data_IF_704775990342
#
_entry.id   IF_704775990342
#
_cell.length_a   1.000
_cell.length_b   1.000
_cell.length_c   1.000
_cell.angle_alpha   90.00
_cell.angle_beta   90.00
_cell.angle_gamma   90.00
#
_symmetry.space_group_name_H-M   'P 1'
#
loop_
_entity.id
_entity.type
_entity.pdbx_description
1 polymer ?
#
# COMPACT_ATOMS: atom_id res chain seq x y z
N UNK A 1 -10.41 -20.97 -15.06
CA UNK A 1 -10.02 -21.50 -13.44
C UNK A 1 -8.77 -21.50 -13.06
N UNK A 2 -8.21 -20.85 -11.76
CA UNK A 2 -6.86 -20.59 -11.84
C UNK A 2 -6.56 -21.12 -10.47
N UNK A 3 -6.00 -21.72 -9.97
CA UNK A 3 -5.76 -21.89 -8.56
C UNK A 3 -4.92 -20.46 -7.47
N UNK A 4 -5.39 -20.39 -6.35
CA UNK A 4 -5.09 -19.40 -5.93
C UNK A 4 -3.20 -18.79 -5.76
N UNK A 5 -2.28 -20.26 -6.27
CA UNK A 5 -0.88 -19.69 -6.33
C UNK A 5 -0.78 -19.33 -7.83
N UNK A 6 -1.61 -20.21 -8.91
CA UNK A 6 -1.50 -18.89 -10.21
C UNK A 6 -2.25 -17.78 -9.83
N UNK A 7 -3.01 -17.63 -9.53
CA UNK A 7 -3.43 -16.29 -9.43
C UNK A 7 -2.35 -15.44 -8.54
N UNK A 8 -1.60 -15.56 -6.95
CA UNK A 8 -0.76 -14.92 -6.61
C UNK A 8 0.06 -14.66 -7.87
N UNK A 9 0.87 -15.91 -8.30
CA UNK A 9 2.14 -15.38 -9.39
C UNK A 9 1.63 -14.22 -10.45
N UNK A 10 0.17 -14.32 -11.10
CA UNK A 10 -0.47 -13.24 -11.93
C UNK A 10 -0.33 -12.28 -11.76
N UNK A 11 -0.74 -12.03 -10.43
CA UNK A 11 -1.35 -10.68 -9.70
C UNK A 11 0.01 -9.95 -9.36
N UNK A 12 0.99 -10.34 -9.24
CA UNK A 12 2.41 -10.18 -8.25
C UNK A 12 1.89 -10.04 -6.69
N UNK A 13 0.48 -10.80 -5.81
CA UNK A 13 0.16 -10.70 -4.70
C UNK A 13 0.70 -11.90 -4.17
N UNK A 14 1.06 -11.73 -2.68
CA UNK A 14 1.02 -13.52 -2.18
C UNK A 14 -0.17 -14.13 -1.73
N UNK A 15 0.38 -15.26 -1.78
CA UNK A 15 -0.88 -16.43 -1.47
C UNK A 15 -1.73 -15.58 0.05
N UNK A 16 -0.79 -15.34 0.98
CA UNK A 16 -1.67 -14.48 2.01
C UNK A 16 -2.86 -13.51 2.26
N UNK A 17 -2.18 -12.72 0.85
CA UNK A 17 -3.08 -11.91 0.42
C UNK A 17 -4.63 -12.24 -0.11
N UNK A 18 -4.41 -13.26 -1.07
CA UNK A 18 -5.37 -13.69 -1.40
C UNK A 18 -6.64 -14.39 -0.18
N UNK A 19 -5.72 -15.13 0.48
CA UNK A 19 -6.12 -15.89 1.76
C UNK A 19 -7.27 -14.60 2.57
N UNK A 20 -6.48 -13.81 3.20
CA UNK A 20 -7.04 -12.40 3.58
C UNK A 20 -7.68 -12.14 3.01
N UNK A 21 -8.07 -11.62 1.47
CA UNK A 21 -9.46 -10.77 0.99
C UNK A 21 -9.95 -12.10 1.20
N UNK A 22 -10.24 -13.12 0.83
CA UNK A 22 -11.07 -14.40 1.09
C UNK A 22 -11.75 -14.28 2.55
N UNK A 23 -10.81 -13.82 3.44
CA UNK A 23 -11.11 -14.10 5.18
C UNK A 23 -11.98 -12.89 5.81
N UNK A 24 -11.80 -11.21 4.95
CA UNK A 24 -12.31 -10.62 4.92
C UNK A 24 -13.56 -9.97 4.27
N UNK A 25 -13.73 -11.08 3.34
CA UNK A 25 -14.79 -11.15 2.39
C UNK A 25 -14.45 -10.51 1.08
N UNK A 26 -13.64 -9.78 0.87
CA UNK A 26 -13.22 -9.08 -0.26
C UNK A 26 -13.20 -9.36 -1.49
N UNK A 27 -12.58 -10.74 -1.72
CA UNK A 27 -12.80 -11.02 -2.97
C UNK A 27 -12.54 -12.92 -2.57
N UNK A 28 -13.62 -13.43 -3.33
CA UNK A 28 -14.28 -14.98 -2.72
C UNK A 28 -14.16 -15.48 -3.80
N UNK A 29 -13.05 -17.13 -3.82
CA UNK A 29 -13.15 -17.29 -4.95
C UNK A 29 -14.45 -18.22 -5.32
N UNK A 30 -14.34 -18.02 -6.72
CA UNK A 30 -15.63 -18.59 -7.35
C UNK A 30 -16.20 -19.93 -6.62
N UNK A 31 -15.17 -20.79 -7.36
CA UNK A 31 -15.11 -22.14 -6.68
C UNK A 31 -14.47 -22.88 -5.73
N UNK A 32 -15.15 -23.37 -4.14
CA UNK A 32 -14.33 -24.41 -3.67
C UNK A 32 -14.38 -25.88 -3.91
N UNK A 33 -13.38 -26.21 -4.55
CA UNK A 33 -13.25 -27.79 -4.29
C UNK A 33 -13.23 -28.77 -3.64
N UNK A 34 -13.66 -30.23 -3.72
CA UNK A 34 -13.88 -31.12 -2.83
C UNK A 34 -12.56 -31.67 -2.18
N UNK A 35 -11.80 -31.04 -2.21
CA UNK A 35 -10.16 -31.03 -1.52
C UNK A 35 -9.85 -29.63 -1.03
N UNK A 36 -11.28 -28.73 -0.81
CA UNK A 36 -10.52 -27.51 -0.06
C UNK A 36 -9.53 -26.13 -0.32
N UNK A 37 -9.45 -26.47 -2.23
CA UNK A 37 -8.71 -26.13 -2.83
C UNK A 37 -9.75 -24.53 -3.04
N UNK A 38 -8.80 -23.39 -3.35
CA UNK A 38 -9.34 -22.39 -4.06
C UNK A 38 -9.30 -22.06 -5.50
N UNK A 39 -10.62 -21.98 -6.23
CA UNK A 39 -10.51 -21.95 -7.75
C UNK A 39 -10.95 -20.15 -8.10
N UNK A 40 -10.51 -19.54 -8.82
CA UNK A 40 -10.80 -17.80 -9.57
C UNK A 40 -11.04 -18.21 -10.76
N UNK A 41 -12.24 -17.38 -11.29
CA UNK A 41 -12.62 -17.20 -12.91
C UNK A 41 -11.70 -15.97 -13.24
N UNK A 42 -12.15 -15.57 -14.25
CA UNK A 42 -11.51 -14.53 -15.25
C UNK A 42 -12.37 -13.53 -14.37
N UNK A 43 -13.62 -13.32 -13.80
CA UNK A 43 -14.76 -12.36 -13.46
C UNK A 43 -13.88 -11.60 -12.00
N UNK A 44 -13.22 -12.98 -11.05
CA UNK A 44 -12.33 -12.50 -9.62
C UNK A 44 -11.63 -11.89 -10.33
N UNK A 45 -10.66 -12.30 -11.02
CA UNK A 45 -9.28 -11.79 -11.53
C UNK A 45 -9.18 -10.06 -11.86
N UNK A 46 -10.95 -10.24 -12.90
CA UNK A 46 -11.20 -8.27 -13.32
C UNK A 46 -11.46 -7.73 -11.93
N UNK A 47 -12.23 -8.54 -10.65
CA UNK A 47 -12.36 -7.67 -9.78
C UNK A 47 -11.16 -7.77 -8.74
N UNK A 48 -10.52 -8.78 -8.92
CA UNK A 48 -8.84 -8.32 -8.32
C UNK A 48 -8.11 -7.27 -8.75
N UNK A 49 -8.34 -7.07 -10.26
CA UNK A 49 -7.58 -6.10 -10.50
C UNK A 49 -8.08 -4.97 -10.11
N UNK A 50 -9.37 -4.61 -10.29
CA UNK A 50 -10.10 -3.20 -9.78
C UNK A 50 -9.60 -2.77 -7.87
N UNK A 51 -9.60 -3.78 -7.12
CA UNK A 51 -9.25 -4.26 -5.84
C UNK A 51 -7.66 -3.30 -5.72
N UNK A 52 -7.00 -4.15 -6.57
CA UNK A 52 -5.06 -3.30 -6.50
C UNK A 52 -5.31 -2.26 -7.08
N UNK A 53 -6.08 -1.62 -8.03
CA UNK A 53 -5.82 -0.11 -8.45
C UNK A 53 -6.69 1.03 -7.16
N UNK A 54 -7.50 0.09 -6.77
CA UNK A 54 -8.34 1.13 -5.60
C UNK A 54 -7.05 1.29 -4.33
N UNK A 55 -6.40 0.06 -3.57
CA UNK A 55 -5.03 -0.17 -3.49
C UNK A 55 -3.90 0.78 -3.41
N UNK A 56 -3.53 0.85 -4.58
CA UNK A 56 -2.62 1.75 -5.32
C UNK A 56 -2.90 3.21 -4.82
N UNK A 57 -4.20 3.80 -5.00
CA UNK A 57 -4.48 4.90 -5.19
C UNK A 57 -4.27 5.25 -3.52
N UNK A 58 -4.61 4.13 -2.66
CA UNK A 58 -4.57 4.77 -1.03
C UNK A 58 -5.65 4.52 -0.54
N UNK A 59 -6.56 3.40 -1.02
CA UNK A 59 -7.89 3.35 -0.05
C UNK A 59 -7.51 1.82 0.89
N UNK A 60 -8.05 2.48 1.97
CA UNK A 60 -8.02 1.09 2.97
C UNK A 60 -9.18 0.19 2.25
N UNK A 61 -8.80 -1.54 3.07
CA UNK A 61 -9.46 -2.37 2.49
C UNK A 61 -10.69 -2.41 2.62
N UNK A 62 -11.34 -1.57 4.03
CA UNK A 62 -12.56 -1.76 4.88
C UNK A 62 -13.28 -0.75 3.14
N UNK A 63 -12.54 0.20 3.02
CA UNK A 63 -13.49 1.08 1.72
C UNK A 63 -13.49 0.69 0.47
N UNK A 64 -13.06 -0.70 -0.04
CA UNK A 64 -12.79 -1.16 -1.39
C UNK A 64 -13.87 -1.88 -1.03
N UNK A 65 -14.02 -2.57 0.25
CA UNK A 65 -15.10 -3.82 0.37
C UNK A 65 -16.56 -2.97 0.50
N UNK A 66 -16.71 -1.75 0.82
CA UNK A 66 -17.94 -0.87 0.64
C UNK A 66 -18.25 -0.29 -0.67
N UNK A 67 -16.91 -0.39 -1.84
CA UNK A 67 -17.74 -0.21 -3.18
C UNK A 67 -18.26 -1.22 -3.94
N UNK A 68 -17.02 -2.15 -3.30
CA UNK A 68 -17.12 -3.76 -3.75
C UNK A 68 -18.73 -4.22 -4.03
N UNK A 69 -19.01 -3.81 -2.67
CA UNK A 69 -20.68 -4.17 -1.90
C UNK A 69 -21.41 -3.97 -2.69
N UNK A 70 -21.30 -2.18 -2.58
CA UNK A 70 -22.51 -1.46 -3.26
C UNK A 70 -22.71 -1.97 -5.04
N UNK A 71 -21.93 -2.51 -5.40
CA UNK A 71 -21.54 -2.70 -7.05
C UNK A 71 -20.87 -1.41 -7.62
N UNK A 72 -20.14 -1.60 -8.27
CA UNK A 72 -19.85 -0.21 -9.25
C UNK A 72 -19.65 -1.01 -10.83
N UNK A 73 -19.79 0.76 -11.37
CA UNK A 73 -19.67 0.41 -13.06
C UNK A 73 -18.13 0.26 -13.08
N UNK A 74 -17.30 -0.71 -13.70
CA UNK A 74 -15.67 -0.80 -14.30
C UNK A 74 -15.77 0.24 -14.64
N UNK A 75 -16.28 0.64 -15.94
CA UNK A 75 -15.81 2.01 -16.78
C UNK A 75 -15.53 2.92 -16.44
N UNK A 76 -16.42 3.10 -15.80
CA UNK A 76 -16.10 4.81 -14.85
C UNK A 76 -15.28 4.42 -13.23
N UNK A 77 -15.65 3.52 -13.11
CA UNK A 77 -14.28 3.34 -12.25
C UNK A 77 -13.01 3.48 -12.66
N UNK A 78 -12.72 2.52 -13.98
CA UNK A 78 -11.30 2.77 -14.62
C UNK A 78 -10.99 4.23 -14.94
N UNK A 79 -11.43 5.12 -15.50
CA UNK A 79 -11.75 5.98 -15.85
C UNK A 79 -11.60 7.58 -14.34
N UNK A 80 -12.08 6.92 -13.94
CA UNK A 80 -11.51 7.74 -12.22
C UNK A 80 -10.27 7.13 -12.08
N UNK A 81 -9.67 5.82 -11.80
CA UNK A 81 -8.61 5.09 -11.66
C UNK A 81 -7.35 6.24 -12.11
N UNK A 82 -7.76 6.10 -13.55
CA UNK A 82 -7.18 6.82 -15.00
C UNK A 82 -6.63 8.38 -14.44
N UNK A 83 -7.58 8.93 -13.95
CA UNK A 83 -7.38 10.40 -13.43
C UNK A 83 -6.66 10.83 -12.00
N UNK A 84 -7.32 9.48 -11.09
CA UNK A 84 -6.65 9.70 -9.35
C UNK A 84 -5.20 9.20 -9.75
N UNK A 85 -4.46 8.32 -10.50
CA UNK A 85 -3.13 7.62 -10.78
C UNK A 85 -2.33 9.25 -11.44
N UNK A 86 -2.87 9.84 -12.32
CA UNK A 86 -2.31 10.84 -13.02
C UNK A 86 -1.93 12.02 -12.06
N UNK A 87 -3.11 12.41 -11.00
CA UNK A 87 -2.57 13.11 -10.37
C UNK A 87 -1.80 12.91 -9.02
N UNK A 88 -1.59 11.38 -9.01
CA UNK A 88 -0.46 10.86 -8.12
C UNK A 88 0.94 11.17 -8.92
N UNK A 89 1.09 10.90 -9.88
CA UNK A 89 2.09 11.17 -10.79
C UNK A 89 2.66 12.49 -10.89
N UNK A 90 1.75 13.25 -11.02
CA UNK A 90 1.80 14.65 -10.96
C UNK A 90 2.55 15.07 -9.47
N UNK A 91 1.70 14.95 -8.56
CA UNK A 91 2.69 15.39 -6.97
C UNK A 91 3.93 14.87 -6.86
N UNK A 92 3.90 13.12 -7.58
CA UNK A 92 5.46 12.45 -7.39
C UNK A 92 6.63 13.43 -8.23
N UNK A 93 5.81 13.69 -9.68
CA UNK A 93 7.25 14.91 -10.08
C UNK A 93 7.20 16.02 -9.30
N UNK A 94 6.52 16.54 -8.94
CA UNK A 94 6.81 18.08 -7.93
C UNK A 94 7.34 17.49 -6.72
N UNK A 95 7.54 17.13 -5.85
CA UNK A 95 8.22 16.21 -5.13
C UNK A 95 9.63 15.54 -5.40
N UNK A 96 10.07 15.17 -6.69
CA UNK A 96 11.03 14.97 -7.31
C UNK A 96 11.65 16.31 -7.41
N UNK A 97 10.85 17.21 -8.14
CA UNK A 97 11.30 18.33 -8.21
C UNK A 97 11.97 19.22 -6.95
N UNK A 98 11.13 19.22 -5.92
CA UNK A 98 11.08 19.52 -4.51
C UNK A 98 12.79 19.15 -4.42
N UNK A 99 12.94 17.51 -4.13
CA UNK A 99 14.17 16.87 -4.14
C UNK A 99 15.56 17.15 -4.44
N UNK A 100 15.14 17.53 -5.92
CA UNK A 100 16.65 18.23 -6.58
C UNK A 100 16.84 19.59 -6.61
N UNK A 101 16.20 20.61 -6.69
CA UNK A 101 16.24 21.75 -5.84
C UNK A 101 16.71 21.79 -4.29
N UNK A 102 16.92 21.23 -3.50
CA UNK A 102 17.04 21.09 -1.95
C UNK A 102 18.47 20.47 -2.45
N UNK A 103 18.72 19.01 -3.23
CA UNK A 103 20.10 18.89 -3.76
C UNK A 103 21.06 19.83 -4.45
N UNK A 104 20.79 21.23 -4.98
CA UNK A 104 21.65 22.05 -5.48
C UNK A 104 21.38 23.34 -4.58
N UNK A 105 20.72 23.61 -3.58
CA UNK A 105 20.99 23.97 -2.33
C UNK A 105 21.89 23.44 -1.36
N UNK A 106 21.64 22.15 -1.02
CA UNK A 106 23.08 21.63 -0.16
C UNK A 106 24.06 21.93 -1.05
N UNK A 107 24.55 22.17 -2.24
CA UNK A 107 25.51 21.81 -3.11
C UNK A 107 25.94 23.67 -2.88
N UNK A 108 25.07 24.41 -2.98
CA UNK A 108 25.58 25.68 -2.01
C UNK A 108 25.00 26.60 -4.02
N UNK A 109 24.08 25.96 -4.69
CA UNK A 109 23.96 26.96 -6.10
C UNK A 109 23.35 27.39 -6.29
N UNK A 110 22.15 27.55 -5.31
CA UNK A 110 20.90 27.80 -5.67
C UNK A 110 19.92 27.98 -4.30
N UNK A 111 19.92 29.35 -2.92
CA UNK A 111 19.33 29.35 -1.63
C UNK A 111 17.87 29.51 -2.56
N UNK A 112 17.48 28.64 -1.25
CA UNK A 112 15.68 28.49 -1.45
C UNK A 112 14.96 29.57 0.05
N UNK A 113 13.68 29.61 -0.17
CA UNK A 113 12.95 30.04 0.57
C UNK A 113 12.52 28.80 1.61
N UNK A 114 11.78 28.96 2.94
CA UNK A 114 11.12 28.09 3.53
C UNK A 114 9.84 27.82 3.01
N UNK A 115 9.06 28.41 1.97
CA UNK A 115 7.80 28.37 1.65
C UNK A 115 8.28 27.50 0.20
N UNK A 116 9.17 27.52 -0.57
CA UNK A 116 9.51 26.35 -1.45
C UNK A 116 9.57 25.58 -1.50
N UNK A 117 10.46 25.18 -0.15
CA UNK A 117 10.99 23.51 0.74
C UNK A 117 9.38 22.72 1.22
N UNK A 118 8.48 23.41 1.12
CA UNK A 118 7.31 23.15 1.89
C UNK A 118 5.92 23.34 0.69
N UNK A 119 6.07 24.06 -0.23
CA UNK A 119 5.19 24.03 -1.66
C UNK A 119 4.62 23.06 -1.67
N UNK A 120 5.69 21.66 -2.36
CA UNK A 120 4.85 20.49 -2.63
C UNK A 120 4.12 19.87 -1.49
N UNK A 121 4.67 19.91 -0.20
CA UNK A 121 3.63 19.11 0.50
C UNK A 121 2.43 19.52 1.12
N UNK A 122 1.77 20.79 0.82
CA UNK A 122 0.83 21.52 1.28
C UNK A 122 0.02 21.21 1.28
N UNK A 123 0.05 20.31 -0.19
CA UNK A 123 -1.63 19.62 -1.20
C UNK A 123 -2.81 18.62 0.11
N UNK A 124 -3.66 18.88 0.62
CA UNK A 124 -4.12 18.32 1.42
C UNK A 124 -4.92 16.90 1.12
N UNK A 125 -4.51 16.06 1.92
CA UNK A 125 -5.19 14.21 2.04
C UNK A 125 -6.02 14.58 1.25
N UNK A 126 -5.75 13.51 0.10
CA UNK A 126 -7.04 13.07 -0.83
C UNK A 126 -8.18 12.13 -0.36
N UNK A 127 -8.32 11.85 1.19
CA UNK A 127 -9.18 11.22 1.48
C UNK A 127 -11.21 11.68 0.91
N UNK A 128 -10.93 12.57 0.01
CA UNK A 128 -12.55 13.25 -0.19
C UNK A 128 -12.96 12.14 -1.25
N UNK A 129 -12.61 11.77 -2.39
CA UNK A 129 -11.84 11.41 -3.39
C UNK A 129 -13.85 10.22 -3.72
N UNK A 130 -13.44 9.45 -2.27
CA UNK A 130 -14.81 8.19 -2.45
C UNK A 130 -16.08 9.06 -3.27
N UNK A 131 -16.62 9.84 -3.38
CA UNK A 131 -18.03 10.51 -3.43
C UNK A 131 -18.30 10.05 -5.24
N UNK A 132 -16.80 10.44 -5.96
CA UNK A 132 -16.82 10.44 -7.06
C UNK A 132 -17.10 8.65 -7.46
N UNK A 133 -16.71 7.75 -6.80
CA UNK A 133 -17.11 6.56 -7.27
C UNK A 133 -18.53 5.70 -7.01
N UNK A 134 -19.03 6.95 -5.91
CA UNK A 134 -20.47 6.60 -5.34
C UNK A 134 -21.20 7.38 -6.43
N UNK A 135 -21.12 8.41 -7.25
CA UNK A 135 -21.71 8.99 -8.01
C UNK A 135 -22.44 8.45 -9.52
N UNK A 136 -21.80 7.30 -9.65
CA UNK A 136 -21.76 6.70 -10.91
C UNK A 136 -23.45 5.44 -10.92
N UNK A 137 -23.92 5.70 -9.84
CA UNK A 137 -25.34 4.91 -9.50
C UNK A 137 -26.05 5.92 -9.36
N UNK A 138 -26.85 6.64 -10.31
CA UNK A 138 -28.08 7.72 -9.99
C UNK A 138 -28.64 7.46 -11.29
N UNK A 139 -30.51 6.68 -11.02
CA UNK A 139 -30.94 6.90 -12.34
C UNK A 139 -31.31 6.23 -13.90
N UNK A 140 -31.21 4.91 -13.55
CA UNK A 140 -31.90 4.11 -14.77
C UNK A 140 -33.07 3.48 -13.84
N UNK A 141 -33.57 3.52 -13.02
CA UNK A 141 -35.15 3.06 -12.17
C UNK A 141 -35.46 4.57 -12.91
N UNK A 142 -36.39 5.07 -13.77
CA UNK A 142 -37.17 5.73 -14.15
C UNK A 142 -37.99 6.20 -15.70
N UNK A 143 -38.19 5.38 -15.92
CA UNK A 143 -39.47 5.52 -16.98
C UNK A 143 -39.55 3.78 -17.67
N UNK A 144 -40.33 2.82 -16.99
CA UNK A 144 -41.44 1.88 -18.00
C UNK A 144 -42.95 2.57 -18.23
N UNK A 145 -42.60 2.93 -19.31
CA UNK A 145 -43.76 3.59 -19.74
C UNK A 145 -43.97 2.94 -20.85
N UNK A 146 -45.02 2.02 -20.95
CA UNK A 146 -45.76 1.21 -22.25
C UNK A 146 -46.09 2.01 -23.33
N UNK A 147 -45.34 1.95 -24.18
CA UNK A 147 -46.39 1.98 -25.63
C UNK A 147 -45.10 1.18 -26.85
N UNK A 148 -45.48 0.82 -27.80
CA UNK A 148 -45.03 -0.25 -28.99
C UNK A 148 -44.05 0.79 -30.15
N UNK A 149 -43.63 0.64 -30.91
CA UNK A 149 -42.64 -0.67 -31.33
C UNK A 149 -41.41 -0.70 -31.86
N UNK A 150 -40.58 -2.06 -32.00
CA UNK A 150 -39.34 -2.07 -32.70
C UNK A 150 -39.00 -1.45 -33.79
N UNK A 151 -37.55 -1.08 -33.71
CA UNK A 151 -37.38 -0.95 -35.11
C UNK A 151 -35.71 -0.52 -35.16
N UNK A 152 -35.09 -1.63 -35.77
CA UNK A 152 -33.81 -1.02 -36.15
C UNK A 152 -32.35 -0.36 -35.78
N UNK A 153 -30.96 -1.35 -34.97
CA UNK A 153 -29.59 -1.29 -35.04
C UNK A 153 -29.28 -0.09 -36.59
N UNK A 154 -28.77 1.24 -36.14
CA UNK A 154 -28.00 1.91 -36.62
C UNK A 154 -27.89 3.29 -35.98
N UNK A 155 -26.86 3.60 -35.22
CA UNK A 155 -26.48 5.06 -34.38
C UNK A 155 -25.79 4.75 -32.99
N UNK A 156 -24.15 3.77 -33.29
CA UNK A 156 -23.11 4.16 -32.56
C UNK A 156 -22.46 5.26 -32.65
N UNK A 157 -22.98 6.76 -31.71
CA UNK A 157 -22.10 7.87 -32.15
C UNK A 157 -20.12 7.29 -32.08
N UNK A 158 -19.68 7.35 -33.03
CA UNK A 158 -18.25 7.16 -33.53
C UNK A 158 -17.29 8.17 -33.06
N UNK A 159 -16.50 7.86 -31.57
CA UNK A 159 -15.74 8.76 -31.14
C UNK A 159 -14.37 8.11 -31.52
N UNK A 160 -13.61 8.60 -32.16
CA UNK A 160 -12.93 8.18 -33.32
C UNK A 160 -11.22 7.99 -32.05
N UNK A 161 -10.37 7.03 -32.55
CA UNK A 161 -9.18 6.08 -31.57
C UNK A 161 -8.24 7.24 -31.96
N UNK A 162 -8.15 8.42 -31.79
CA UNK A 162 -6.85 9.23 -32.30
C UNK A 162 -6.24 10.03 -31.29
N UNK A 163 -6.86 9.92 -29.58
CA UNK A 163 -6.38 10.86 -29.08
C UNK A 163 -5.99 9.99 -28.30
N UNK A 164 -5.72 8.81 -27.61
CA UNK A 164 -5.13 7.86 -26.60
C UNK A 164 -3.21 7.17 -27.34
N UNK A 165 -2.53 8.13 -27.32
CA UNK A 165 -1.35 7.67 -26.42
C UNK A 165 -0.49 8.77 -26.85
N UNK A 166 0.54 9.06 -26.11
CA UNK A 166 2.11 8.29 -26.78
C UNK A 166 3.11 7.60 -25.45
N UNK A 167 2.68 6.26 -25.24
CA UNK A 167 3.80 5.45 -25.04
C UNK A 167 3.79 4.12 -25.77
N UNK A 168 4.44 3.62 -26.52
CA UNK A 168 4.45 2.14 -27.43
C UNK A 168 3.57 2.88 -29.05
N UNK A 169 4.57 2.32 -29.44
CA UNK A 169 3.89 2.84 -31.40
C UNK A 169 4.03 1.13 -32.12
N UNK A 170 4.84 0.44 -31.57
CA UNK A 170 4.76 -0.93 -32.09
C UNK A 170 5.04 -2.23 -31.05
N UNK A 171 3.87 -3.38 -31.36
CA UNK A 171 4.29 -4.94 -30.70
C UNK A 171 6.17 -5.12 -30.44
N UNK A 172 6.89 -4.79 -31.46
CA UNK A 172 8.59 -4.97 -31.03
C UNK A 172 8.77 -4.11 -29.94
N UNK A 173 8.51 -3.08 -29.78
CA UNK A 173 8.75 -2.05 -29.08
C UNK A 173 8.53 -2.26 -27.06
N UNK A 174 7.06 -3.08 -27.46
CA UNK A 174 6.64 -3.66 -26.09
C UNK A 174 7.39 -4.59 -25.63
N UNK A 175 8.35 -6.09 -26.30
CA UNK A 175 8.88 -6.52 -26.03
C UNK A 175 10.01 -6.71 -25.29
N UNK A 176 10.70 -5.26 -25.90
CA UNK A 176 11.95 -4.64 -25.36
C UNK A 176 11.75 -3.49 -24.15
N UNK A 177 11.05 -3.13 -24.16
CA UNK A 177 10.50 -2.68 -23.14
C UNK A 177 10.26 -3.31 -21.94
N UNK A 178 9.21 -4.33 -22.01
CA UNK A 178 8.77 -5.92 -21.07
C UNK A 178 10.51 -6.39 -20.62
N UNK A 179 11.67 -6.61 -21.47
CA UNK A 179 12.88 -7.44 -21.03
C UNK A 179 13.60 -6.33 -20.21
N UNK A 180 13.58 -4.90 -20.44
CA UNK A 180 14.32 -3.85 -19.46
C UNK A 180 13.84 -3.51 -18.55
N UNK A 181 11.98 -3.90 -18.36
CA UNK A 181 11.49 -3.85 -16.80
C UNK A 181 11.69 -4.82 -15.77
N UNK A 182 12.08 -6.10 -16.61
CA UNK A 182 12.30 -7.24 -16.17
C UNK A 182 13.82 -7.25 -14.88
N UNK A 183 14.35 -6.29 -15.46
CA UNK A 183 15.37 -6.35 -15.51
C UNK A 183 15.60 -5.10 -13.75
N UNK A 184 15.03 -4.56 -13.67
CA UNK A 184 14.76 -3.82 -12.33
C UNK A 184 14.61 -4.63 -11.25
N UNK A 185 15.35 -4.25 -10.15
CA UNK A 185 15.33 -5.37 -9.00
C UNK A 185 13.72 -5.31 -8.19
N UNK A 186 12.95 -5.89 -8.30
CA UNK A 186 11.69 -5.53 -7.91
C UNK A 186 11.38 -5.12 -6.74
N UNK A 187 10.65 -3.61 -7.01
CA UNK A 187 10.28 -2.88 -5.64
C UNK A 187 9.64 -3.69 -4.00
N UNK A 188 10.50 -3.85 -3.24
CA UNK A 188 9.42 -4.67 -2.09
C UNK A 188 8.52 -4.02 -2.20
N UNK A 189 7.42 -5.02 -1.69
CA UNK A 189 5.77 -4.68 -2.04
C UNK A 189 5.33 -3.87 -0.92
N UNK A 190 4.83 -2.69 -1.30
CA UNK A 190 4.00 -1.94 -0.28
C UNK A 190 2.93 -2.86 0.23
N UNK A 191 3.51 -1.97 1.76
CA UNK A 191 2.68 -3.24 2.58
C UNK A 191 1.36 -3.30 2.96
N UNK A 192 0.55 -4.62 2.64
CA UNK A 192 -0.63 -4.69 3.28
C UNK A 192 -1.60 -4.10 4.30
N UNK A 193 -2.65 -4.12 4.34
CA UNK A 193 -3.37 -3.21 5.85
C UNK A 193 -3.02 -4.20 6.83
N UNK A 194 -3.42 -5.84 6.44
CA UNK A 194 -3.64 -6.90 7.12
C UNK A 194 -1.83 -7.23 8.10
N UNK A 195 -0.90 -7.15 6.87
CA UNK A 195 0.43 -7.24 7.58
C UNK A 195 0.58 -6.02 8.34
N UNK A 196 -0.12 -4.98 7.98
CA UNK A 196 0.66 -3.55 9.27
C UNK A 196 -0.31 -4.07 10.69
N UNK A 197 -1.79 -4.84 11.02
CA UNK A 197 -2.17 -4.89 11.46
C UNK A 197 -1.73 -5.91 12.87
N UNK A 198 -1.37 -6.86 11.56
CA UNK A 198 -0.40 -7.98 12.49
C UNK A 198 1.10 -7.65 12.62
N UNK A 199 1.88 -6.73 12.55
CA UNK A 199 3.03 -5.68 12.77
C UNK A 199 2.98 -5.17 14.10
N UNK A 200 1.41 -4.31 13.79
CA UNK A 200 0.99 -3.59 15.17
C UNK A 200 0.49 -3.88 16.10
N UNK A 201 -0.22 -5.67 16.29
CA UNK A 201 -0.05 -6.38 17.29
C UNK A 201 1.32 -7.17 17.77
N UNK A 202 1.87 -7.40 16.84
CA UNK A 202 3.36 -7.98 17.80
C UNK A 202 4.45 -6.88 18.42
N UNK A 203 4.12 -5.82 17.47
CA UNK A 203 4.96 -4.81 17.89
C UNK A 203 4.21 -4.41 19.72
N UNK A 204 2.91 -3.83 19.31
CA UNK A 204 2.19 -4.02 21.02
C UNK A 204 2.57 -4.71 21.76
N UNK A 205 2.40 -5.87 21.31
CA UNK A 205 2.97 -7.19 22.45
C UNK A 205 4.12 -7.23 23.06
N UNK A 206 5.27 -6.89 21.54
CA UNK A 206 6.56 -6.48 22.58
C UNK A 206 6.73 -5.43 23.65
N UNK A 207 6.20 -4.07 23.30
CA UNK A 207 6.20 -2.92 24.43
C UNK A 207 5.64 -3.21 25.22
N UNK A 208 4.18 -3.78 25.53
CA UNK A 208 3.84 -4.51 26.87
C UNK A 208 4.66 -4.99 27.85
N UNK A 209 5.27 -6.31 26.77
CA UNK A 209 6.31 -7.68 27.56
C UNK A 209 7.45 -6.55 28.29
N UNK A 210 8.37 -5.18 27.30
CA UNK A 210 8.91 -4.70 27.90
C UNK A 210 8.89 -3.53 28.78
N UNK A 211 7.63 -3.18 28.92
CA UNK A 211 7.33 -2.27 29.87
C UNK A 211 6.87 -3.00 31.30
N UNK A 212 6.78 -4.16 31.50
CA UNK A 212 6.60 -4.89 32.24
C UNK A 212 7.89 -5.46 32.85
N UNK A 213 9.07 -5.89 32.07
CA UNK A 213 10.27 -5.64 32.21
C UNK A 213 11.05 -4.31 32.59
N UNK A 214 10.85 -3.30 32.73
CA UNK A 214 11.83 -2.28 32.40
C UNK A 214 11.88 -2.01 34.36
N UNK A 215 11.62 -2.73 35.56
CA UNK A 215 12.59 -2.64 36.73
C UNK A 215 13.66 -3.62 36.25
N UNK A 216 14.08 -4.18 35.26
CA UNK A 216 15.39 -5.14 34.56
C UNK A 216 16.28 -4.20 34.12
N UNK A 217 17.72 -4.77 34.68
CA UNK A 217 18.85 -3.53 33.56
C UNK A 217 18.75 -3.86 31.94
N UNK A 218 18.80 -3.01 31.08
CA UNK A 218 18.10 -3.35 29.62
C UNK A 218 19.32 -4.64 29.23
N UNK A 219 20.30 -4.95 29.36
CA UNK A 219 21.02 -6.06 29.28
C UNK A 219 20.42 -7.55 29.76
N UNK A 220 19.59 -7.45 30.34
CA UNK A 220 18.72 -8.68 31.44
C UNK A 220 18.72 -9.59 29.53
N UNK A 221 18.87 -10.94 30.07
CA UNK A 221 18.29 -12.03 29.35
C UNK A 221 16.53 -12.14 28.57
N UNK A 222 16.42 -11.97 30.06
CA UNK A 222 14.55 -11.60 29.32
C UNK A 222 13.96 -10.38 28.48
N UNK A 223 14.95 -8.64 28.66
CA UNK A 223 14.68 -7.92 27.65
C UNK A 223 15.33 -8.70 26.18
N UNK A 224 16.53 -8.88 26.52
CA UNK A 224 17.47 -9.09 25.15
C UNK A 224 16.59 -9.99 24.63
N UNK A 225 15.87 -11.32 25.03
CA UNK A 225 14.75 -11.61 24.38
C UNK A 225 13.65 -11.18 23.25
N UNK A 226 13.37 -9.95 24.31
CA UNK A 226 12.20 -9.34 23.41
C UNK A 226 12.88 -8.60 22.61
N UNK A 227 13.87 -7.79 22.53
CA UNK A 227 14.81 -7.19 21.42
C UNK A 227 15.17 -8.20 20.27
N UNK A 228 15.78 -9.19 20.38
CA UNK A 228 15.38 -10.34 19.41
C UNK A 228 14.34 -10.64 18.36
N UNK A 229 13.30 -10.44 19.46
CA UNK A 229 11.31 -10.63 18.46
C UNK A 229 11.28 -9.23 17.98
N UNK A 230 11.45 -8.52 18.43
CA UNK A 230 11.55 -7.19 17.34
C UNK A 230 12.24 -7.19 16.30
N UNK A 231 13.64 -6.99 16.79
CA UNK A 231 14.66 -7.74 15.46
C UNK A 231 14.17 -8.16 14.57
N UNK A 232 13.67 -9.38 14.79
CA UNK A 232 13.09 -10.73 13.68
C UNK A 232 11.63 -10.10 13.08
N UNK A 233 10.89 -9.18 14.29
CA UNK A 233 9.59 -8.99 13.38
C UNK A 233 10.29 -7.68 12.47
N UNK A 234 10.69 -6.51 12.29
CA UNK A 234 11.52 -5.74 11.74
C UNK A 234 12.06 -6.43 10.43
N UNK A 235 13.12 -7.11 10.81
CA UNK A 235 13.69 -8.50 9.44
C UNK A 235 12.56 -8.79 8.35
N UNK A 236 11.29 -9.14 9.02
CA UNK A 236 10.01 -9.03 8.36
C UNK A 236 9.79 -8.80 6.70
N UNK A 237 10.22 -7.04 7.09
CA UNK A 237 9.75 -6.20 6.47
C UNK A 237 11.05 -5.22 5.38
N UNK A 238 12.27 -5.42 6.38
CA UNK A 238 13.32 -4.19 5.82
C UNK A 238 14.01 -5.27 6.03
N UNK A 239 15.50 -4.82 5.40
CA UNK A 239 16.84 -5.79 5.82
C UNK A 239 17.21 -4.66 6.85
N UNK A 240 16.82 -5.51 8.38
CA UNK A 240 17.24 -4.70 9.47
C UNK A 240 18.77 -5.04 9.78
N UNK A 241 19.60 -3.69 9.63
CA UNK A 241 20.67 -4.13 10.06
C UNK A 241 20.99 -3.84 11.30
N UNK A 242 22.10 -3.97 12.18
CA UNK A 242 22.44 -3.59 13.40
C UNK A 242 22.35 -2.56 13.78
N UNK A 243 23.15 -1.77 12.45
CA UNK A 243 23.41 -0.13 12.56
C UNK A 243 22.01 0.88 12.08
N UNK A 244 21.00 0.40 11.57
CA UNK A 244 19.56 0.38 11.33
C UNK A 244 18.49 0.20 12.53
N UNK A 245 18.96 -0.55 13.35
CA UNK A 245 18.16 -1.10 14.32
C UNK A 245 18.59 0.21 15.67
N UNK A 246 19.86 0.50 15.49
CA UNK A 246 20.15 1.94 16.24
C UNK A 246 19.51 3.29 15.88
N UNK A 247 19.38 3.15 14.79
CA UNK A 247 19.20 4.24 14.27
C UNK A 247 17.16 4.50 14.39
N UNK A 248 17.04 3.05 14.49
CA UNK A 248 15.14 3.35 14.64
C UNK A 248 15.28 3.22 15.98
N UNK A 249 15.84 3.14 17.18
CA UNK A 249 16.16 3.09 18.43
C UNK A 249 16.22 4.87 19.15
N UNK A 250 16.87 5.60 17.98
CA UNK A 250 16.95 7.09 18.15
C UNK A 250 16.00 7.76 17.39
N UNK A 251 15.59 7.32 16.60
CA UNK A 251 14.35 7.94 16.15
C UNK A 251 13.19 8.22 16.92
N UNK A 252 12.71 6.94 17.60
CA UNK A 252 11.76 6.76 18.66
C UNK A 252 11.82 6.91 20.26
N UNK A 253 12.73 7.41 20.62
CA UNK A 253 13.57 8.01 21.43
C UNK A 253 13.59 9.45 21.27
N UNK A 254 13.41 10.15 20.10
CA UNK A 254 13.89 11.57 19.79
C UNK A 254 12.81 12.15 18.91
N UNK A 255 11.90 11.02 18.33
CA UNK A 255 10.66 12.01 17.66
C UNK A 255 9.66 11.93 18.56
N UNK A 256 8.70 13.19 19.40
CA UNK A 256 7.79 13.01 20.02
C UNK A 256 6.37 12.39 19.67
N UNK A 257 6.52 11.73 18.16
CA UNK A 257 5.19 11.37 18.42
C UNK A 257 5.12 9.44 17.97
N UNK A 258 6.35 9.74 17.90
CA UNK A 258 6.82 7.62 18.28
C UNK A 258 7.18 7.70 19.65
N UNK A 259 7.80 8.76 20.39
CA UNK A 259 7.97 8.47 21.61
C UNK A 259 6.33 8.60 22.75
N UNK A 260 5.62 8.98 21.84
CA UNK A 260 4.35 9.78 23.20
C UNK A 260 3.13 8.28 22.54
N UNK A 261 3.44 7.41 21.10
CA UNK A 261 3.00 6.18 21.37
C UNK A 261 3.72 4.57 21.88
N UNK A 262 4.73 4.54 21.95
CA UNK A 262 5.62 3.80 23.14
C UNK A 262 4.97 4.05 24.28
N UNK A 263 4.75 5.04 24.59
CA UNK A 263 5.20 5.49 26.01
C UNK A 263 4.04 5.25 26.97
N UNK A 264 2.81 5.21 25.95
CA UNK A 264 1.16 4.81 26.04
C UNK A 264 1.37 3.47 27.27
N UNK A 265 2.70 2.39 26.86
CA UNK A 265 2.13 1.18 27.44
C UNK A 265 3.19 1.17 28.47
N UNK A 266 4.22 1.97 28.75
CA UNK A 266 4.64 2.15 29.99
C UNK A 266 5.50 3.54 29.84
N UNK A 267 5.56 4.51 31.56
CA UNK A 267 6.04 6.19 31.15
C UNK A 267 7.52 5.97 31.32
N UNK A 268 8.51 6.49 29.90
CA UNK A 268 9.78 6.58 30.22
C UNK A 268 10.09 5.40 28.70
N UNK A 269 9.28 4.26 28.55
CA UNK A 269 9.65 3.13 27.64
C UNK A 269 10.13 3.53 26.58
N UNK A 270 9.88 4.63 25.78
CA UNK A 270 10.64 4.72 24.43
C UNK A 270 12.31 4.83 24.73
N UNK A 271 12.62 5.82 25.94
CA UNK A 271 14.22 6.06 26.10
C UNK A 271 15.10 4.39 26.53
N UNK A 272 14.08 3.57 27.67
CA UNK A 272 14.31 1.99 27.96
C UNK A 272 14.64 1.22 26.88
N UNK A 273 13.79 1.40 25.54
CA UNK A 273 13.18 0.42 24.67
C UNK A 273 15.14 1.15 24.05
N UNK A 274 15.35 2.26 23.64
CA UNK A 274 16.50 2.63 22.40
C UNK A 274 17.65 2.05 23.70
N UNK A 275 17.35 2.25 25.07
CA UNK A 275 19.01 1.17 25.40
C UNK A 275 19.04 -0.10 25.22
N UNK A 276 18.09 -0.66 25.56
CA UNK A 276 17.58 -2.29 25.32
C UNK A 276 18.16 -2.67 23.56
N UNK A 277 17.81 -1.97 22.76
CA UNK A 277 17.82 -2.20 21.29
C UNK A 277 19.21 -1.70 20.60
N UNK A 278 19.79 -0.93 21.57
CA UNK A 278 21.78 -0.57 21.39
C UNK A 278 22.29 -1.83 22.21
N UNK A 279 21.81 -2.57 22.84
CA UNK A 279 22.52 -3.66 23.72
C UNK A 279 22.10 -4.71 22.79
N UNK A 280 21.36 -4.91 21.92
CA UNK A 280 21.05 -5.88 21.64
C UNK A 280 21.75 -5.70 20.42
N UNK A 281 21.54 -4.85 19.46
CA UNK A 281 22.49 -4.66 18.01
C UNK A 281 23.93 -4.95 18.53
N UNK A 282 24.80 -4.69 19.18
CA UNK A 282 25.87 -4.91 19.95
C UNK A 282 25.95 -6.29 20.14
N UNK A 283 25.80 -6.71 20.87
CA UNK A 283 25.45 -8.29 20.42
C UNK A 283 25.29 -8.92 19.23
N UNK A 284 25.02 -8.62 18.25
CA UNK A 284 24.73 -9.14 16.87
C UNK A 284 26.18 -8.49 15.95
N UNK A 285 26.81 -7.62 16.43
CA UNK A 285 27.94 -7.06 16.01
C UNK A 285 29.39 -8.01 16.17
N UNK A 286 29.17 -8.40 17.65
CA UNK A 286 29.91 -9.24 18.31
C UNK A 286 30.24 -10.66 17.91
N UNK A 287 28.74 -11.18 17.00
CA UNK A 287 28.98 -13.05 16.97
C UNK A 287 28.87 -12.81 15.61
#
# INVERSE_FOLDING_TARGET
MYKVQEVAKIAGVSVRTLHHYDSIGLLKPSNIGSNRYRYYNDEDLRLLQHILFFKEIGFSLKKIQEIVAEGFDSTYALTTHIDLLRKKKDRLESLISSAEQTLLENAGAAPMTNADRFAAFAIKKTDDDIKKYKMAVPELEAKVDADSPAATSEEIMEVSAEELTPFVNSPAELEEFVEEVNSVEEPQPEKEEEDLEEINREGNRIYQSVASLMYLPPEAAEVQKEMHAYFTLLNRFYDCTPKMFRGLADLYAADSRFANNIDQHGAGLANYLKEAMYVYASILQDA
#
